data_IF_629176327593
#
_entry.id   IF_629176327593
#
_cell.length_a   1.000
_cell.length_b   1.000
_cell.length_c   1.000
_cell.angle_alpha   90.00
_cell.angle_beta   90.00
_cell.angle_gamma   90.00
#
_symmetry.space_group_name_H-M   'P 1'
#
loop_
_entity.id
_entity.type
_entity.pdbx_description
1 polymer ?
#
# COMPACT_ATOMS: atom_id res chain seq x y z
N UNK A 1 -8.96 7.30 -21.29
CA UNK A 1 -8.23 8.57 -21.97
C UNK A 1 -7.33 7.97 -23.54
N UNK A 2 -7.38 8.34 -24.18
CA UNK A 2 -6.47 8.36 -25.60
C UNK A 2 -6.05 9.60 -26.25
N UNK A 3 -4.82 8.88 -27.11
CA UNK A 3 -3.67 9.62 -27.71
C UNK A 3 -4.43 11.33 -28.13
N UNK A 4 -5.08 11.31 -28.60
CA UNK A 4 -6.25 11.99 -29.27
C UNK A 4 -7.25 13.31 -28.76
N UNK A 5 -7.71 12.79 -27.45
CA UNK A 5 -8.80 13.37 -26.41
C UNK A 5 -7.00 14.17 -25.83
N UNK A 6 -5.63 14.07 -25.21
CA UNK A 6 -5.01 14.49 -25.31
C UNK A 6 -4.56 15.64 -26.05
N UNK A 7 -4.18 15.38 -27.38
CA UNK A 7 -3.82 16.07 -28.41
C UNK A 7 -5.10 17.25 -28.65
N UNK A 8 -6.15 16.87 -28.72
CA UNK A 8 -7.10 18.09 -28.67
C UNK A 8 -7.38 18.97 -27.59
N UNK A 9 -6.67 18.84 -26.36
CA UNK A 9 -6.76 18.93 -25.51
C UNK A 9 -5.50 19.92 -25.17
N UNK A 10 -4.67 20.00 -26.31
CA UNK A 10 -3.39 20.67 -26.35
C UNK A 10 -2.44 20.35 -25.51
N UNK A 11 -2.61 19.10 -24.88
CA UNK A 11 -1.21 18.40 -24.26
C UNK A 11 -0.35 17.88 -25.40
N UNK A 12 0.96 18.32 -24.72
CA UNK A 12 1.78 17.43 -25.38
C UNK A 12 1.68 15.93 -25.02
N UNK A 13 1.90 14.57 -26.21
CA UNK A 13 2.20 13.21 -25.72
C UNK A 13 2.93 12.72 -26.52
N UNK A 14 3.87 11.79 -26.25
CA UNK A 14 5.06 10.90 -26.94
C UNK A 14 4.34 8.90 -26.86
N UNK A 15 4.82 8.64 -27.93
CA UNK A 15 4.33 7.21 -28.35
C UNK A 15 5.78 6.97 -28.68
N UNK A 16 6.37 5.78 -27.37
CA UNK A 16 7.37 4.52 -27.70
C UNK A 16 6.59 3.35 -28.37
N UNK A 17 6.72 3.05 -29.89
CA UNK A 17 6.89 2.26 -30.29
C UNK A 17 7.70 0.81 -30.56
N UNK A 18 7.78 -0.63 -30.37
CA UNK A 18 8.25 -1.36 -30.41
C UNK A 18 8.37 -2.08 -31.63
N UNK A 19 9.15 -3.04 -32.09
CA UNK A 19 8.91 -3.95 -33.23
C UNK A 19 8.76 -5.35 -32.70
N UNK A 20 8.89 -5.59 -31.50
CA UNK A 20 8.68 -7.03 -30.71
C UNK A 20 8.94 -6.04 -29.45
N UNK A 21 7.91 -6.95 -28.39
CA UNK A 21 8.08 -6.59 -27.08
C UNK A 21 8.65 -8.02 -26.30
N UNK A 22 9.96 -8.23 -25.76
CA UNK A 22 10.77 -8.98 -25.29
C UNK A 22 11.95 -8.43 -24.19
N UNK A 23 12.48 -9.58 -23.64
CA UNK A 23 13.03 -8.68 -22.33
C UNK A 23 14.02 -7.72 -22.28
N UNK A 24 14.70 -8.05 -23.95
CA UNK A 24 15.72 -6.85 -24.06
C UNK A 24 15.17 -5.53 -24.11
N UNK A 25 14.18 -5.51 -24.90
CA UNK A 25 12.86 -4.47 -25.19
C UNK A 25 12.75 -3.59 -23.81
N UNK A 26 11.99 -4.61 -23.16
CA UNK A 26 11.76 -4.35 -22.26
C UNK A 26 12.80 -3.81 -20.67
N UNK A 27 13.95 -4.21 -21.07
CA UNK A 27 15.23 -3.40 -19.80
C UNK A 27 15.86 -2.31 -20.88
N UNK A 28 15.26 -2.37 -22.04
CA UNK A 28 16.24 -0.94 -22.93
C UNK A 28 14.94 0.20 -22.61
N UNK A 29 14.24 0.03 -22.20
CA UNK A 29 12.96 1.37 -22.29
C UNK A 29 13.10 1.39 -20.26
N UNK A 30 13.50 0.80 -19.79
CA UNK A 30 13.39 0.84 -18.45
C UNK A 30 15.04 1.72 -18.14
N UNK A 31 16.16 0.99 -18.48
CA UNK A 31 17.39 1.68 -18.91
C UNK A 31 16.83 3.52 -19.25
N UNK A 32 16.13 3.45 -20.33
CA UNK A 32 15.67 4.55 -21.05
C UNK A 32 15.14 5.73 -19.52
N UNK A 33 14.11 5.45 -19.48
CA UNK A 33 13.52 6.28 -18.19
C UNK A 33 14.22 6.29 -16.92
N UNK A 34 15.03 5.59 -16.59
CA UNK A 34 16.07 5.66 -15.58
C UNK A 34 16.99 6.28 -15.69
N UNK A 35 17.66 6.62 -17.10
CA UNK A 35 18.72 7.70 -17.49
C UNK A 35 17.82 8.97 -17.40
N UNK A 36 16.79 8.89 -18.10
CA UNK A 36 16.10 10.09 -18.72
C UNK A 36 15.71 10.76 -17.29
N UNK A 37 15.32 10.25 -15.93
CA UNK A 37 14.48 10.29 -14.66
C UNK A 37 16.17 11.42 -14.37
N UNK A 38 17.21 10.45 -14.28
CA UNK A 38 18.97 10.98 -13.54
C UNK A 38 19.33 12.70 -14.74
N UNK A 39 19.08 12.41 -15.64
CA UNK A 39 19.54 13.81 -16.59
C UNK A 39 18.57 14.74 -16.40
N UNK A 40 16.73 14.76 -16.28
CA UNK A 40 16.53 15.65 -16.01
C UNK A 40 16.40 16.21 -14.51
N UNK A 41 16.81 15.27 -13.42
CA UNK A 41 17.13 15.87 -12.57
C UNK A 41 18.51 16.31 -12.03
N UNK A 42 19.53 16.29 -13.07
CA UNK A 42 20.56 17.28 -13.11
C UNK A 42 20.00 18.35 -13.94
N UNK A 43 19.37 18.81 -14.52
CA UNK A 43 19.07 19.91 -15.34
C UNK A 43 18.58 20.88 -14.59
N UNK A 44 17.56 20.27 -13.22
CA UNK A 44 16.64 21.49 -12.52
C UNK A 44 17.14 21.24 -10.87
N UNK A 45 18.33 20.73 -11.23
CA UNK A 45 19.50 20.85 -9.95
C UNK A 45 18.83 20.09 -8.49
N UNK A 46 18.61 18.76 -8.70
CA UNK A 46 17.99 17.91 -7.92
C UNK A 46 18.72 16.66 -7.95
N UNK A 47 18.87 16.40 -6.46
CA UNK A 47 19.42 14.34 -6.52
C UNK A 47 18.02 13.28 -7.02
N UNK A 48 18.85 13.25 -7.83
CA UNK A 48 17.52 11.91 -8.20
C UNK A 48 17.66 10.47 -7.55
N UNK A 49 18.56 10.56 -6.59
CA UNK A 49 18.64 9.41 -5.89
C UNK A 49 18.58 9.90 -4.58
N UNK A 50 18.15 10.82 -4.07
CA UNK A 50 18.42 11.03 -2.84
C UNK A 50 16.20 10.85 -2.57
N UNK A 51 15.49 10.11 -2.13
CA UNK A 51 13.89 10.06 -2.06
C UNK A 51 13.79 10.24 -0.68
N UNK A 52 13.56 11.35 -0.18
CA UNK A 52 13.22 11.51 1.57
C UNK A 52 11.59 10.98 1.60
N UNK A 53 10.85 10.89 0.41
CA UNK A 53 9.55 10.31 0.63
C UNK A 53 9.59 8.59 0.73
N UNK A 54 10.37 8.23 0.53
CA UNK A 54 10.90 6.59 0.87
C UNK A 54 11.38 6.03 1.71
N UNK A 55 11.96 7.00 2.93
CA UNK A 55 11.82 6.56 4.31
C UNK A 55 10.60 6.87 4.70
N UNK A 56 9.81 7.64 4.55
CA UNK A 56 8.61 8.29 5.03
C UNK A 56 7.80 6.72 4.88
N UNK A 57 7.43 6.45 3.31
CA UNK A 57 6.92 5.24 3.34
C UNK A 57 7.21 4.08 4.36
N UNK A 58 9.02 3.60 4.37
CA UNK A 58 8.99 2.21 5.01
C UNK A 58 8.65 2.70 6.41
N UNK A 59 8.72 3.77 6.91
CA UNK A 59 8.17 3.52 8.67
C UNK A 59 6.84 4.26 8.65
N UNK A 60 6.37 4.18 7.78
CA UNK A 60 4.73 3.69 7.89
C UNK A 60 4.52 2.29 7.48
N UNK A 61 4.92 1.63 6.87
CA UNK A 61 4.79 0.25 6.18
C UNK A 61 5.23 -0.65 7.75
N UNK A 62 6.56 -0.20 8.44
CA UNK A 62 6.92 -0.59 9.75
C UNK A 62 6.05 -0.77 10.24
N UNK A 63 5.50 0.20 10.96
CA UNK A 63 4.63 0.96 12.34
C UNK A 63 3.31 -0.02 11.50
N UNK A 64 2.85 -0.13 10.81
CA UNK A 64 1.45 -1.24 10.75
C UNK A 64 1.94 -2.82 10.36
N UNK A 65 3.37 -3.24 10.11
CA UNK A 65 3.52 -4.48 10.23
C UNK A 65 3.66 -4.67 11.68
N UNK A 66 4.12 -3.94 12.57
CA UNK A 66 4.37 -4.03 14.08
C UNK A 66 3.00 -4.08 15.02
N UNK A 67 2.06 -2.89 14.23
CA UNK A 67 0.94 -3.35 14.92
C UNK A 67 0.21 -4.47 14.67
N UNK A 68 0.44 -5.24 13.36
CA UNK A 68 -0.66 -6.41 12.86
C UNK A 68 0.16 -7.40 13.86
N UNK A 69 1.29 -7.65 14.07
CA UNK A 69 2.40 -8.62 14.86
C UNK A 69 1.29 -8.66 16.47
N UNK A 70 1.32 -7.39 17.04
CA UNK A 70 1.15 -6.55 17.86
C UNK A 70 -0.75 -7.50 18.12
N UNK A 71 -1.66 -7.24 17.14
CA UNK A 71 -3.10 -7.81 16.90
C UNK A 71 -2.84 -9.44 17.29
N UNK A 72 -2.26 -9.95 16.43
CA UNK A 72 -1.55 -11.54 16.04
C UNK A 72 -1.62 -12.02 17.64
N UNK A 73 -0.52 -11.56 17.98
CA UNK A 73 -0.28 -12.10 19.48
C UNK A 73 -1.47 -11.68 20.83
N UNK A 74 -2.17 -10.52 20.38
CA UNK A 74 -3.53 -10.34 20.96
C UNK A 74 -4.50 -11.26 21.40
N UNK A 75 -4.67 -12.28 19.67
CA UNK A 75 -5.48 -13.21 19.28
C UNK A 75 -5.18 -14.17 19.48
N UNK A 76 -3.77 -14.34 19.74
CA UNK A 76 -3.26 -16.20 19.72
C UNK A 76 -4.07 -16.94 21.35
N UNK A 77 -5.34 -16.30 21.58
CA UNK A 77 -5.44 -16.58 23.10
C UNK A 77 -6.89 -17.45 22.60
N UNK A 78 -7.24 -16.96 21.23
CA UNK A 78 -8.70 -17.58 20.62
C UNK A 78 -9.54 -16.84 21.00
N UNK A 79 -9.66 -16.05 22.09
CA UNK A 79 -10.63 -15.22 21.88
C UNK A 79 -11.70 -13.96 21.44
N UNK A 80 -12.36 -14.00 21.41
CA UNK A 80 -13.67 -13.00 20.60
C UNK A 80 -13.47 -11.90 21.41
N UNK A 81 -13.15 -11.04 20.66
CA UNK A 81 -12.80 -9.38 20.80
C UNK A 81 -13.68 -8.57 20.10
N UNK A 82 -13.75 -7.20 20.36
CA UNK A 82 -14.61 -6.51 19.33
C UNK A 82 -13.24 -5.24 19.14
N UNK A 83 -13.20 -4.72 18.30
CA UNK A 83 -12.38 -3.55 17.55
C UNK A 83 -12.08 -2.93 19.12
N UNK A 84 -12.82 -2.18 19.30
CA UNK A 84 -13.03 -1.14 20.59
C UNK A 84 -11.90 -2.44 21.87
N UNK A 85 -12.16 -2.87 22.12
CA UNK A 85 -11.30 -3.95 23.12
C UNK A 85 -10.14 -4.09 22.71
N UNK A 86 -9.62 -4.34 21.39
CA UNK A 86 -8.68 -4.29 20.82
C UNK A 86 -7.92 -2.73 20.78
N UNK A 87 -8.68 -2.09 20.20
CA UNK A 87 -7.65 -0.94 20.20
C UNK A 87 -7.66 0.13 21.64
N UNK A 88 -8.37 -0.54 22.81
CA UNK A 88 -8.03 -0.41 24.01
C UNK A 88 -6.72 -1.09 24.82
N UNK A 89 -6.93 -2.15 24.34
CA UNK A 89 -5.20 -3.18 25.37
C UNK A 89 -4.30 -2.32 24.15
N UNK A 90 -4.48 -2.54 22.89
CA UNK A 90 -3.03 -2.03 22.26
C UNK A 90 -2.77 0.07 22.52
N UNK A 91 -3.64 0.43 23.12
CA UNK A 91 -3.33 1.63 23.59
C UNK A 91 -3.01 2.73 22.05
N UNK A 92 -3.85 2.37 21.30
CA UNK A 92 -3.38 3.19 19.63
C UNK A 92 -4.03 3.90 19.30
N UNK A 93 -4.60 5.42 18.84
CA UNK A 93 -4.93 6.04 18.41
C UNK A 93 -5.51 6.21 16.74
N UNK A 94 -5.25 4.75 16.12
CA UNK A 94 -5.53 4.51 15.00
C UNK A 94 -6.55 3.34 14.34
N UNK A 95 -8.07 3.26 15.12
CA UNK A 95 -8.92 1.87 15.25
C UNK A 95 -9.07 2.17 13.93
N UNK A 96 -9.07 2.84 12.67
CA UNK A 96 -8.75 2.67 11.11
C UNK A 96 -8.25 1.65 10.78
N UNK A 97 -6.73 1.78 11.13
CA UNK A 97 -5.51 0.96 10.65
C UNK A 97 -5.88 -0.94 11.47
N UNK A 98 -6.21 -0.58 12.44
CA UNK A 98 -6.98 -1.83 13.15
C UNK A 98 -8.19 -2.66 12.41
N UNK A 99 -8.78 -1.62 12.15
CA UNK A 99 -10.08 -2.34 11.59
C UNK A 99 -9.60 -2.87 9.72
N UNK A 100 -8.41 -2.19 9.30
CA UNK A 100 -7.99 -2.18 8.07
C UNK A 100 -7.05 -3.84 8.04
N UNK A 101 -6.36 -3.52 9.58
CA UNK A 101 -5.47 -5.06 9.29
C UNK A 101 -6.18 -6.17 10.06
N UNK A 102 -7.60 -6.14 10.68
CA UNK A 102 -8.72 -6.90 10.99
C UNK A 102 -9.08 -7.82 9.99
N UNK A 103 -9.63 -7.05 8.92
CA UNK A 103 -10.13 -6.83 8.14
C UNK A 103 -9.18 -7.80 6.59
N UNK A 104 -8.40 -7.34 6.77
CA UNK A 104 -7.34 -8.70 5.76
C UNK A 104 -6.77 -9.48 6.28
N UNK A 105 -6.49 -9.79 7.51
CA UNK A 105 -6.36 -11.14 8.17
C UNK A 105 -7.52 -12.09 7.49
N UNK A 106 -9.10 -11.48 8.15
CA UNK A 106 -10.30 -12.20 7.78
C UNK A 106 -10.44 -12.62 6.41
N UNK A 107 -9.88 -11.98 5.53
CA UNK A 107 -10.09 -12.21 3.80
C UNK A 107 -9.05 -12.88 3.59
N UNK A 108 -7.36 -12.96 4.06
CA UNK A 108 -6.71 -13.67 3.62
C UNK A 108 -6.17 -14.88 4.28
N UNK A 109 -7.08 -15.06 5.42
CA UNK A 109 -6.37 -16.62 6.34
C UNK A 109 -7.65 -16.90 6.86
N UNK A 110 -7.86 -18.64 6.65
CA UNK A 110 -8.82 -19.51 7.67
C UNK A 110 -8.49 -19.17 8.96
N UNK A 111 -7.73 -19.08 9.36
CA UNK A 111 -7.22 -18.43 10.63
C UNK A 111 -8.09 -17.56 11.57
N UNK A 112 -8.09 -16.59 10.70
CA UNK A 112 -8.72 -16.05 11.46
C UNK A 112 -10.92 -15.45 11.25
N UNK A 113 -11.93 -15.30 11.87
CA UNK A 113 -13.25 -14.81 11.67
C UNK A 113 -13.68 -13.47 12.05
N UNK A 114 -13.97 -12.77 11.05
CA UNK A 114 -14.49 -11.79 11.39
C UNK A 114 -16.46 -11.26 10.96
N UNK A 115 -17.15 -11.44 12.52
CA UNK A 115 -18.36 -11.28 12.18
C UNK A 115 -19.07 -9.97 12.50
N UNK A 116 -20.16 -9.83 12.06
CA UNK A 116 -20.93 -8.69 12.91
C UNK A 116 -21.27 -7.35 11.45
N UNK A 117 -21.84 -6.63 11.72
CA UNK A 117 -22.34 -5.68 10.34
C UNK A 117 -21.02 -4.74 10.03
N UNK A 118 -20.44 -4.69 8.84
CA UNK A 118 -19.23 -3.90 8.17
C UNK A 118 -19.46 -2.53 8.63
N UNK A 119 -20.85 -1.84 8.16
CA UNK A 119 -21.36 -0.37 8.44
C UNK A 119 -21.53 -0.27 10.01
N UNK A 120 -21.12 -0.70 10.61
CA UNK A 120 -20.86 -0.34 12.66
C UNK A 120 -19.73 -1.32 13.00
N UNK A 121 -18.73 -0.51 12.50
CA UNK A 121 -17.26 -1.69 12.96
C UNK A 121 -17.14 -1.92 14.57
N UNK A 122 -17.30 -1.32 15.34
CA UNK A 122 -18.01 -0.96 16.71
C UNK A 122 -18.21 -2.42 17.21
N UNK A 123 -19.35 -2.92 16.35
CA UNK A 123 -19.81 -4.34 16.80
C UNK A 123 -19.09 -4.96 15.88
N UNK A 124 -18.16 -5.25 15.29
CA UNK A 124 -17.28 -5.94 14.51
C UNK A 124 -16.80 -6.94 15.77
N UNK A 125 -16.89 -8.15 15.66
CA UNK A 125 -16.53 -9.74 16.43
C UNK A 125 -15.17 -10.20 15.35
N UNK A 126 -14.00 -10.17 16.26
CA UNK A 126 -13.14 -11.23 15.87
C UNK A 126 -12.05 -12.19 16.55
N UNK A 127 -12.43 -13.43 16.02
CA UNK A 127 -11.69 -14.34 16.63
C UNK A 127 -10.68 -15.00 15.99
N UNK A 128 -9.46 -15.97 16.36
CA UNK A 128 -8.79 -16.59 15.70
C UNK A 128 -9.33 -18.07 16.14
N UNK A 129 -9.40 -18.63 14.67
CA UNK A 129 -10.25 -19.97 15.00
C UNK A 129 -9.12 -21.03 15.52
#
# INVERSE_FOLDING_TARGET
MCIRDRTEGGRQNLTITFKSFDESSLGGLIALFERAVSLYAELINVNAYNQPGVEAGKKAATNIINLQKEIEELLEDGKERTLRQINDALSTDSTESIYLILRKLSENSDHYSMNGNQSNPDQLIISKN
#
